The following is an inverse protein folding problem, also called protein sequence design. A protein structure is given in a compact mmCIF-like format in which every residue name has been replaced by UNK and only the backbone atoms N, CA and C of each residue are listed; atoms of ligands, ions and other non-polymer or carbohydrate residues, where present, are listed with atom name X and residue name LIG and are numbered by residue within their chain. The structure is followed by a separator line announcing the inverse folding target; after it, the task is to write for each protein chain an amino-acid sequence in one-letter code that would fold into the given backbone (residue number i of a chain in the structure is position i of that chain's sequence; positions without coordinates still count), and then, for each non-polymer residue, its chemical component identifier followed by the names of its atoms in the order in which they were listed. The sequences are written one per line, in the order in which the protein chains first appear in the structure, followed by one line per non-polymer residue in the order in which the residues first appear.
data_IF_611304240109
#
_entry.id   IF_611304240109
#
_cell.length_a   1.000
_cell.length_b   1.000
_cell.length_c   1.000
_cell.angle_alpha   90.00
_cell.angle_beta   90.00
_cell.angle_gamma   90.00
#
_symmetry.space_group_name_H-M   'P 1'
#
loop_
_entity.id
_entity.type
_entity.pdbx_description
1 polymer ?
#
# COMPACT_ATOMS: atom_id res chain seq x y z
N UNK A 1 10.34 12.14 1.10
CA UNK A 1 9.24 10.81 0.32
C UNK A 1 7.96 11.07 0.77
N UNK A 2 7.24 10.92 -0.03
CA UNK A 2 5.39 10.97 0.12
C UNK A 2 4.89 9.95 -0.68
N UNK A 3 3.99 9.39 0.00
CA UNK A 3 2.93 8.40 -0.23
C UNK A 3 1.45 8.70 -0.38
N UNK A 4 1.14 8.11 -1.63
CA UNK A 4 -0.69 8.27 -1.18
C UNK A 4 -1.09 7.01 -1.74
N UNK A 5 -1.72 6.49 -0.13
CA UNK A 5 -2.25 4.92 -0.10
C UNK A 5 -3.46 4.81 -0.24
N UNK A 6 -3.68 3.92 -1.27
CA UNK A 6 -5.53 3.64 -1.46
C UNK A 6 -5.91 2.11 -1.02
N UNK A 7 -7.05 1.93 -0.71
CA UNK A 7 -7.25 0.75 -0.20
C UNK A 7 -7.73 0.35 -1.03
N UNK A 8 -7.41 -1.08 -1.56
CA UNK A 8 -8.02 -1.54 -2.70
C UNK A 8 -8.66 -3.14 -2.70
N UNK A 9 -9.80 -3.39 -2.69
CA UNK A 9 -10.39 -4.53 -3.46
C UNK A 9 -9.51 -5.47 -4.44
N UNK A 10 -9.12 -4.60 -5.44
CA UNK A 10 -8.19 -5.35 -6.33
C UNK A 10 -7.61 -4.26 -7.20
N UNK A 11 -6.04 -4.32 -7.84
CA UNK A 11 -5.78 -3.32 -8.69
C UNK A 11 -4.89 -3.88 -9.67
N UNK A 12 -4.32 -3.21 -10.95
CA UNK A 12 -3.00 -4.31 -11.51
C UNK A 12 -2.48 -2.53 -12.33
N UNK A 13 -1.26 -3.16 -12.80
CA UNK A 13 -0.78 -1.85 -13.53
C UNK A 13 -0.73 -2.55 -15.23
N UNK A 14 -1.20 -1.53 -15.96
CA UNK A 14 -1.05 -2.12 -17.86
C UNK A 14 0.29 -1.12 -17.98
N UNK A 15 0.75 -1.24 -18.87
CA UNK A 15 1.89 -0.64 -20.02
C UNK A 15 1.32 -1.38 -21.41
N UNK A 16 0.61 -0.50 -22.08
CA UNK A 16 0.13 -0.92 -23.17
C UNK A 16 -1.47 -1.87 -22.87
N UNK A 17 -1.41 -2.73 -23.46
CA UNK A 17 -2.50 -3.91 -22.90
C UNK A 17 -1.85 -5.20 -22.34
N UNK A 18 -0.43 -4.92 -21.61
CA UNK A 18 -0.08 -6.19 -20.81
C UNK A 18 -0.19 -5.65 -19.32
N UNK A 19 -0.45 -6.45 -18.60
CA UNK A 19 -0.41 -6.49 -17.14
C UNK A 19 1.34 -6.96 -16.75
N UNK A 20 1.75 -5.95 -16.05
CA UNK A 20 2.78 -5.90 -15.58
C UNK A 20 3.17 -5.94 -14.10
N UNK A 21 1.44 -6.04 -13.24
CA UNK A 21 1.51 -5.95 -11.90
C UNK A 21 0.12 -6.30 -11.48
N UNK A 22 -0.47 -6.77 -10.76
CA UNK A 22 -2.06 -7.11 -10.24
C UNK A 22 -1.60 -7.81 -8.74
N UNK A 23 -2.83 -7.17 -7.81
CA UNK A 23 -2.56 -7.31 -6.79
C UNK A 23 -4.89 -7.50 -6.63
N UNK A 24 -4.88 -8.40 -5.39
CA UNK A 24 -6.23 -8.54 -4.57
C UNK A 24 -6.75 -7.35 -3.90
N UNK A 25 -7.04 -8.23 -2.85
CA UNK A 25 -7.04 -7.25 -1.85
C UNK A 25 -5.57 -6.58 -1.27
N UNK A 26 -6.06 -5.60 -0.86
CA UNK A 26 -4.49 -4.70 -0.48
C UNK A 26 -4.14 -3.47 -0.61
N UNK A 27 -3.23 -2.69 -0.75
CA UNK A 27 -3.05 -1.15 -1.40
C UNK A 27 -2.37 -0.98 -2.20
N UNK A 28 -2.79 0.29 -3.09
CA UNK A 28 -2.01 0.59 -4.19
C UNK A 28 -1.48 2.23 -3.28
N UNK A 29 -0.08 2.58 -3.78
CA UNK A 29 0.86 2.98 -3.18
C UNK A 29 1.72 3.84 -4.63
N UNK A 30 1.01 5.37 -4.33
CA UNK A 30 1.58 5.95 -5.47
C UNK A 30 2.98 7.00 -4.94
N UNK A 31 4.27 6.53 -4.80
CA UNK A 31 5.15 6.87 -4.30
C UNK A 31 5.86 8.28 -4.87
N UNK A 32 6.17 9.50 -4.43
CA UNK A 32 6.93 10.38 -4.57
C UNK A 32 8.21 10.69 -3.67
N UNK A 33 9.60 10.35 -5.00
CA UNK A 33 10.47 10.67 -3.84
C UNK A 33 11.46 11.99 -4.49
N UNK A 34 12.00 12.52 -3.65
CA UNK A 34 12.36 14.24 -3.96
C UNK A 34 13.82 13.83 -3.72
N UNK A 35 14.70 14.43 -4.36
CA UNK A 35 16.59 14.41 -3.89
C UNK A 35 17.28 14.89 -2.62
N UNK A 36 16.56 15.18 -1.82
CA UNK A 36 16.72 15.51 -0.67
C UNK A 36 16.26 14.17 0.49
N UNK A 37 15.66 13.29 0.00
CA UNK A 37 14.93 11.97 0.40
C UNK A 37 16.01 10.82 0.67
N UNK A 38 15.90 9.95 1.83
CA UNK A 38 16.93 8.90 2.38
C UNK A 38 16.35 7.67 2.83
N UNK A 39 17.51 6.81 2.18
CA UNK A 39 16.91 5.14 2.60
C UNK A 39 16.14 5.00 3.82
N UNK A 40 16.74 5.64 4.87
CA UNK A 40 15.92 5.50 6.21
C UNK A 40 14.35 5.91 6.19
N UNK A 41 14.15 7.26 5.22
CA UNK A 41 13.00 7.83 4.85
C UNK A 41 11.86 6.43 4.69
N UNK A 42 12.85 6.27 3.32
CA UNK A 42 12.13 4.99 2.59
C UNK A 42 11.40 4.12 3.33
N UNK A 43 12.89 3.11 4.77
CA UNK A 43 12.25 1.74 5.40
C UNK A 43 11.23 2.59 6.32
N UNK A 44 11.16 3.76 6.89
CA UNK A 44 10.08 4.31 7.93
C UNK A 44 8.54 4.41 7.13
N UNK A 45 8.84 5.06 5.89
CA UNK A 45 7.54 4.99 5.39
C UNK A 45 6.75 3.90 4.82
N UNK A 46 7.71 3.01 4.84
CA UNK A 46 7.37 0.95 4.40
C UNK A 46 6.96 0.87 5.88
N UNK A 47 7.69 0.50 6.43
CA UNK A 47 6.86 0.57 7.87
C UNK A 47 5.60 1.06 8.35
N UNK A 48 6.08 2.20 8.27
CA UNK A 48 3.98 3.20 8.41
C UNK A 48 3.10 2.42 7.79
N UNK A 49 3.23 2.54 6.32
CA UNK A 49 2.03 2.05 5.28
C UNK A 49 1.73 0.26 5.83
N UNK A 50 2.76 -0.16 5.94
CA UNK A 50 2.22 -1.74 6.46
C UNK A 50 1.13 -1.87 7.72
N UNK A 51 2.10 -1.05 8.36
CA UNK A 51 1.46 -0.71 10.12
C UNK A 51 -0.11 0.04 10.51
N UNK A 52 -0.45 0.87 8.48
CA UNK A 52 -1.73 1.10 8.63
C UNK A 52 -2.84 0.44 9.30
N UNK A 53 -3.70 0.65 10.11
CA UNK A 53 -4.72 0.07 10.62
C UNK A 53 -6.14 0.79 9.66
N UNK A 54 -5.96 0.37 8.63
CA UNK A 54 -7.11 0.99 7.48
C UNK A 54 -7.57 -0.31 7.20
N UNK A 55 -7.72 -1.63 7.59
CA UNK A 55 -8.54 -2.43 7.05
C UNK A 55 -9.74 -2.78 7.87
N UNK A 56 -11.18 -3.13 7.80
CA UNK A 56 -12.08 -3.26 8.56
C UNK A 56 -11.74 -4.84 9.52
N UNK A 57 -12.09 -5.00 10.82
CA UNK A 57 -12.19 -6.19 11.54
C UNK A 57 -13.36 -6.30 11.03
N UNK A 58 -14.04 -7.65 12.43
CA UNK A 58 -15.00 -8.70 11.78
C UNK A 58 -16.06 -7.85 12.63
N UNK A 59 -16.10 -6.93 13.37
CA UNK A 59 -16.81 -5.71 14.00
C UNK A 59 -16.73 -4.13 12.80
N UNK A 60 -16.35 -4.36 11.72
CA UNK A 60 -16.27 -3.06 10.53
C UNK A 60 -15.86 -1.89 10.75
N UNK A 61 -14.91 -2.01 11.87
CA UNK A 61 -14.21 -0.86 12.52
C UNK A 61 -12.44 -1.24 11.61
N UNK A 62 -12.11 0.16 11.51
CA UNK A 62 -10.73 0.07 10.90
C UNK A 62 -9.84 -0.18 12.15
N UNK A 63 -9.48 -1.29 12.51
CA UNK A 63 -8.26 -1.74 13.29
C UNK A 63 -7.65 -2.69 12.53
N UNK A 64 -7.37 -3.55 11.27
CA UNK A 64 -6.62 -3.99 10.60
C UNK A 64 -5.57 -3.59 9.85
N UNK A 65 -4.53 -3.92 10.03
CA UNK A 65 -3.21 -3.84 9.01
C UNK A 65 -3.27 -4.54 7.90
N UNK A 66 -2.36 -3.97 7.00
CA UNK A 66 -2.22 -4.89 5.77
C UNK A 66 -1.88 -6.50 6.02
N UNK A 67 -1.00 -7.06 7.03
CA UNK A 67 -0.90 -8.23 6.94
C UNK A 67 -1.88 -9.06 7.93
N UNK A 68 -2.31 -8.55 8.47
CA UNK A 68 -3.37 -8.72 9.47
C UNK A 68 -4.84 -9.63 8.42
N UNK A 69 -5.20 -8.80 6.85
CA UNK A 69 -5.58 -9.42 5.75
C UNK A 69 -5.16 -9.72 4.77
N UNK A 70 -3.70 -10.30 5.12
CA UNK A 70 -3.22 -11.38 4.12
C UNK A 70 -3.34 -10.25 3.14
N UNK A 71 -2.88 -9.06 2.84
CA UNK A 71 -3.04 -8.14 1.37
C UNK A 71 -2.20 -8.05 1.17
N UNK A 72 -1.90 -7.56 -0.55
CA UNK A 72 -0.81 -7.31 -1.05
C UNK A 72 -0.63 -5.93 -1.51
N UNK A 73 0.28 -5.39 -1.99
CA UNK A 73 0.77 -3.92 -2.75
C UNK A 73 1.55 -4.33 -4.13
#
# INVERSE_FOLDING_TARGET
MRAVVQRVSRARVLVGEEVVGEIGRGLVILLGVARSDTAEQATWLADKVVSLRIFQDAQENMNLGLGDVGGAV
#
